data_IF_165925464185
#
_entry.id   IF_165925464185
#
_cell.length_a   1.000
_cell.length_b   1.000
_cell.length_c   1.000
_cell.angle_alpha   90.00
_cell.angle_beta   90.00
_cell.angle_gamma   90.00
#
_symmetry.space_group_name_H-M   'P 1'
#
loop_
_entity.id
_entity.type
_entity.pdbx_description
1 polymer ?
#
# COMPACT_ATOMS: atom_id res chain seq x y z
N UNK A 1 21.98 -61.68 -20.08
CA UNK A 1 21.09 -60.53 -19.08
C UNK A 1 20.00 -61.08 -19.54
N UNK A 2 18.71 -61.07 -18.99
CA UNK A 2 17.29 -61.01 -18.74
C UNK A 2 17.05 -59.66 -19.03
N UNK A 3 16.03 -59.78 -19.56
CA UNK A 3 15.22 -58.53 -20.00
C UNK A 3 14.22 -57.73 -18.86
N UNK A 4 14.49 -57.96 -17.45
CA UNK A 4 13.89 -58.03 -16.11
C UNK A 4 15.36 -57.56 -15.77
N UNK A 5 16.70 -57.46 -16.17
CA UNK A 5 17.29 -56.63 -15.80
C UNK A 5 17.64 -55.24 -16.41
N UNK A 6 17.68 -55.60 -17.88
CA UNK A 6 17.83 -54.21 -18.59
C UNK A 6 16.49 -53.72 -18.15
N UNK A 7 15.25 -53.50 -17.53
CA UNK A 7 14.33 -53.31 -17.39
C UNK A 7 14.11 -52.42 -16.22
N UNK A 8 14.67 -53.02 -14.75
CA UNK A 8 15.15 -52.33 -13.57
C UNK A 8 16.50 -51.56 -13.96
N UNK A 9 17.22 -51.32 -14.98
CA UNK A 9 18.27 -50.53 -15.52
C UNK A 9 18.01 -49.39 -15.85
N UNK A 10 17.00 -49.65 -17.02
CA UNK A 10 15.60 -48.65 -17.83
C UNK A 10 15.21 -47.82 -16.41
N UNK A 11 14.72 -48.26 -15.76
CA UNK A 11 13.70 -47.84 -14.80
C UNK A 11 14.54 -47.16 -13.71
N UNK A 12 16.05 -47.45 -12.99
CA UNK A 12 16.27 -46.27 -12.81
C UNK A 12 16.96 -45.50 -13.06
N UNK A 13 17.35 -45.52 -14.28
CA UNK A 13 18.53 -43.92 -15.41
C UNK A 13 17.06 -43.66 -15.33
N UNK A 14 15.98 -44.02 -15.78
CA UNK A 14 14.92 -42.93 -15.73
C UNK A 14 14.30 -42.35 -14.57
N UNK A 15 14.28 -42.63 -13.76
CA UNK A 15 14.22 -41.91 -12.54
C UNK A 15 14.88 -41.13 -11.85
N UNK A 16 16.29 -40.97 -12.38
CA UNK A 16 17.73 -40.38 -11.60
C UNK A 16 17.41 -39.12 -13.02
N UNK A 17 17.56 -39.25 -14.31
CA UNK A 17 17.38 -38.10 -15.38
C UNK A 17 16.08 -37.21 -14.80
N UNK A 18 15.02 -37.86 -14.15
CA UNK A 18 13.51 -37.04 -14.19
C UNK A 18 13.86 -36.01 -13.09
N UNK A 19 14.40 -36.57 -12.19
CA UNK A 19 14.93 -35.92 -10.92
C UNK A 19 16.06 -35.09 -10.96
N UNK A 20 17.16 -35.28 -12.09
CA UNK A 20 17.73 -33.88 -12.17
C UNK A 20 17.55 -33.08 -13.26
N UNK A 21 16.66 -33.53 -14.02
CA UNK A 21 15.49 -32.75 -14.66
C UNK A 21 14.70 -31.30 -13.75
N UNK A 22 13.85 -32.07 -12.95
CA UNK A 22 13.00 -31.08 -12.19
C UNK A 22 14.11 -30.39 -11.22
N UNK A 23 15.07 -30.86 -10.93
CA UNK A 23 15.77 -29.29 -10.44
C UNK A 23 16.20 -28.73 -11.19
N UNK A 24 16.71 -29.15 -12.40
CA UNK A 24 17.21 -28.04 -13.08
C UNK A 24 16.02 -26.73 -13.40
N UNK A 25 14.92 -26.98 -13.86
CA UNK A 25 13.58 -25.88 -13.96
C UNK A 25 13.64 -25.13 -12.31
N UNK A 26 13.47 -26.02 -11.01
CA UNK A 26 13.05 -25.15 -10.15
C UNK A 26 14.35 -24.16 -10.38
N UNK A 27 15.63 -24.51 -9.98
CA UNK A 27 16.49 -23.42 -10.69
C UNK A 27 16.32 -22.39 -11.46
N UNK A 28 16.05 -22.81 -12.23
CA UNK A 28 15.28 -21.60 -13.20
C UNK A 28 14.35 -20.80 -13.34
N UNK A 29 13.46 -21.26 -12.50
CA UNK A 29 12.63 -20.71 -12.05
C UNK A 29 12.61 -19.61 -10.53
N UNK A 30 13.60 -20.33 -9.30
CA UNK A 30 14.45 -19.30 -8.89
C UNK A 30 15.29 -18.17 -9.44
N UNK A 31 16.39 -18.68 -10.22
CA UNK A 31 16.98 -17.46 -10.59
C UNK A 31 16.27 -16.24 -11.19
N UNK A 32 15.27 -16.66 -12.25
CA UNK A 32 14.10 -15.96 -12.59
C UNK A 32 13.76 -14.82 -11.66
N UNK A 33 13.29 -15.34 -10.71
CA UNK A 33 12.60 -14.72 -10.02
C UNK A 33 13.46 -13.88 -9.01
N UNK A 34 14.81 -13.99 -9.02
CA UNK A 34 15.53 -13.52 -8.22
C UNK A 34 16.18 -12.62 -9.08
N UNK A 35 16.43 -12.39 -10.11
CA UNK A 35 16.45 -11.52 -11.78
C UNK A 35 15.62 -10.35 -11.54
N UNK A 36 14.11 -10.60 -11.38
CA UNK A 36 13.20 -9.48 -11.59
C UNK A 36 13.25 -9.21 -10.16
N UNK A 37 13.41 -9.28 -9.13
CA UNK A 37 13.52 -8.77 -7.85
C UNK A 37 14.30 -7.54 -7.78
N UNK A 38 15.91 -8.07 -8.25
CA UNK A 38 17.06 -7.06 -8.18
C UNK A 38 16.86 -6.17 -9.49
N UNK A 39 16.32 -6.67 -10.60
CA UNK A 39 15.96 -5.65 -12.00
C UNK A 39 14.87 -4.42 -10.94
N UNK A 40 14.03 -5.13 -10.36
CA UNK A 40 12.82 -3.74 -9.62
C UNK A 40 13.46 -3.11 -8.72
N UNK A 41 14.58 -3.63 -7.65
CA UNK A 41 15.06 -3.38 -6.50
C UNK A 41 16.28 -2.06 -7.43
N UNK A 42 16.82 -2.36 -8.68
CA UNK A 42 17.62 -1.35 -9.52
C UNK A 42 17.05 -0.30 -9.49
N UNK A 43 15.52 -0.54 -10.39
CA UNK A 43 14.93 0.35 -11.10
C UNK A 43 13.99 1.57 -9.59
N UNK A 44 14.22 0.89 -8.59
CA UNK A 44 13.98 1.59 -7.59
C UNK A 44 14.99 2.32 -6.86
N UNK A 45 16.15 2.42 -6.82
CA UNK A 45 17.23 2.70 -6.41
C UNK A 45 17.73 3.74 -7.08
N UNK A 46 17.13 3.72 -8.60
CA UNK A 46 17.82 4.82 -9.71
C UNK A 46 16.62 5.66 -9.31
N UNK A 47 15.08 5.47 -9.37
CA UNK A 47 14.30 6.52 -9.36
C UNK A 47 14.31 7.23 -8.02
N UNK A 48 14.51 6.31 -7.08
CA UNK A 48 15.25 7.56 -5.70
C UNK A 48 16.52 8.11 -6.10
N UNK A 49 16.95 7.73 -6.41
CA UNK A 49 18.58 8.78 -7.11
C UNK A 49 18.18 9.98 -7.73
N UNK A 50 17.55 9.99 -8.63
CA UNK A 50 16.61 10.76 -9.67
C UNK A 50 15.48 11.87 -8.58
N UNK A 51 14.55 11.50 -8.06
CA UNK A 51 14.00 12.02 -7.11
C UNK A 51 14.38 12.56 -6.32
N UNK A 52 15.63 12.27 -5.46
CA UNK A 52 16.54 13.12 -4.33
C UNK A 52 17.74 14.09 -5.19
N UNK A 53 17.83 13.88 -6.77
CA UNK A 53 19.09 14.36 -7.44
C UNK A 53 17.89 16.24 -7.94
N UNK A 54 16.96 15.70 -8.12
CA UNK A 54 15.88 16.47 -8.98
C UNK A 54 15.36 18.24 -7.77
N UNK A 55 14.87 17.18 -6.51
CA UNK A 55 14.30 17.75 -5.66
C UNK A 55 15.08 19.15 -4.78
N UNK A 56 14.87 20.14 -5.09
CA UNK A 56 15.78 21.21 -4.61
C UNK A 56 15.34 21.97 -2.96
N UNK A 57 14.64 20.88 -2.79
CA UNK A 57 14.14 21.18 -1.04
C UNK A 57 14.32 20.14 0.17
N UNK A 58 15.20 18.97 -0.89
CA UNK A 58 15.61 17.67 0.63
C UNK A 58 16.57 17.83 0.51
N UNK A 59 16.92 16.89 1.50
CA UNK A 59 18.44 16.09 1.96
C UNK A 59 19.13 15.52 0.57
N UNK A 60 20.40 15.27 0.38
CA UNK A 60 21.16 14.53 -0.42
C UNK A 60 20.41 12.98 -0.87
N UNK A 61 20.93 12.40 -1.83
CA UNK A 61 20.22 11.00 -1.83
C UNK A 61 21.23 10.24 -0.55
N UNK A 62 22.80 10.58 -0.64
CA UNK A 62 23.62 10.26 0.19
C UNK A 62 23.29 10.12 1.40
N UNK A 63 23.05 11.31 2.05
CA UNK A 63 22.42 11.33 3.69
C UNK A 63 21.07 10.72 3.48
N UNK A 64 20.27 10.57 2.84
CA UNK A 64 19.40 9.88 3.41
C UNK A 64 19.81 8.49 3.09
N UNK A 65 20.76 7.94 2.05
CA UNK A 65 21.64 6.48 2.48
C UNK A 65 22.14 6.54 3.55
N UNK A 66 22.63 6.88 4.27
CA UNK A 66 23.31 7.15 5.29
C UNK A 66 22.40 6.49 6.71
N UNK A 67 21.33 7.46 6.61
CA UNK A 67 20.52 7.47 7.46
C UNK A 67 19.29 5.70 7.68
N UNK A 68 19.78 5.39 6.36
CA UNK A 68 18.89 4.10 6.11
C UNK A 68 19.69 3.03 6.53
N UNK A 69 21.06 3.15 6.28
CA UNK A 69 22.23 2.34 6.25
C UNK A 69 22.41 2.34 7.85
N UNK A 70 22.45 3.51 8.32
CA UNK A 70 22.78 3.43 9.81
C UNK A 70 21.79 3.45 11.20
N UNK A 71 20.36 3.74 10.91
CA UNK A 71 19.35 3.96 11.61
C UNK A 71 18.80 2.79 11.42
N UNK A 72 18.13 1.97 10.09
CA UNK A 72 17.64 0.84 9.56
C UNK A 72 17.95 -0.07 9.39
N UNK A 73 19.38 -0.87 9.35
CA UNK A 73 19.72 -1.77 8.94
C UNK A 73 19.20 -3.02 9.60
N UNK A 74 18.82 -2.64 10.69
CA UNK A 74 18.17 -3.96 11.39
C UNK A 74 16.37 -4.55 11.46
N UNK A 75 16.00 -3.39 10.90
CA UNK A 75 14.26 -3.35 10.12
C UNK A 75 14.42 -3.66 8.54
N UNK A 76 15.46 -3.31 8.13
CA UNK A 76 15.93 -3.87 6.56
C UNK A 76 15.81 -4.94 6.23
N UNK A 77 16.72 -5.81 6.91
CA UNK A 77 17.29 -7.09 6.88
C UNK A 77 15.69 -8.56 6.91
N UNK A 78 15.24 -8.01 8.03
CA UNK A 78 13.71 -8.94 7.77
C UNK A 78 12.99 -8.82 7.03
N UNK A 79 13.04 -6.79 6.73
CA UNK A 79 11.96 -6.95 5.65
C UNK A 79 12.45 -7.23 4.06
N UNK A 80 13.72 -7.20 3.91
CA UNK A 80 14.26 -7.76 2.61
C UNK A 80 14.16 -8.97 2.68
N UNK A 81 14.49 -9.97 3.67
CA UNK A 81 14.23 -11.35 3.40
C UNK A 81 12.47 -11.74 3.14
N UNK A 82 12.00 -10.91 3.91
CA UNK A 82 10.51 -11.29 3.52
C UNK A 82 10.36 -11.22 2.48
N UNK A 83 10.40 -9.72 1.47
CA UNK A 83 10.22 -9.78 -0.16
C UNK A 83 10.83 -10.81 -0.67
N UNK A 84 12.07 -11.03 -0.53
CA UNK A 84 12.66 -12.08 -1.41
C UNK A 84 11.81 -13.64 -1.25
N UNK A 85 11.13 -14.06 0.35
CA UNK A 85 10.75 -15.15 0.09
C UNK A 85 9.61 -15.17 -0.74
N UNK A 86 8.89 -13.65 -0.54
CA UNK A 86 7.48 -13.50 -1.44
C UNK A 86 8.15 -13.77 -2.83
N UNK A 87 8.87 -13.80 -3.35
CA UNK A 87 9.53 -14.09 -4.95
C UNK A 87 10.23 -15.55 -5.13
N UNK A 88 10.51 -15.98 -4.04
CA UNK A 88 11.04 -17.40 -3.87
C UNK A 88 9.76 -18.66 -3.82
N UNK A 89 8.55 -17.39 -3.12
CA UNK A 89 7.51 -18.58 -3.09
C UNK A 89 6.56 -18.69 -3.98
N UNK A 90 6.68 -17.71 -4.86
CA UNK A 90 6.26 -17.56 -6.62
C UNK A 90 6.69 -18.11 -7.76
N UNK A 91 8.01 -18.39 -7.49
CA UNK A 91 9.07 -19.19 -8.25
C UNK A 91 8.76 -20.46 -8.25
N UNK A 92 9.12 -20.89 -6.77
CA UNK A 92 8.61 -22.10 -6.28
C UNK A 92 6.88 -23.03 -6.81
N UNK A 93 5.78 -21.45 -6.85
CA UNK A 93 4.56 -21.87 -6.97
C UNK A 93 4.15 -22.24 -9.09
N UNK A 94 5.14 -21.25 -9.92
CA UNK A 94 5.58 -21.22 -10.47
C UNK A 94 5.95 -22.96 -11.01
N UNK A 95 6.84 -23.07 -10.78
CA UNK A 95 7.39 -24.32 -11.15
C UNK A 95 6.77 -25.44 -10.85
N UNK A 96 5.68 -25.47 -9.56
CA UNK A 96 5.18 -26.06 -9.58
C UNK A 96 3.74 -26.86 -10.73
N UNK A 97 3.16 -25.71 -10.98
CA UNK A 97 2.27 -25.31 -12.32
C UNK A 97 3.66 -25.93 -13.44
N UNK A 98 4.75 -25.43 -13.85
CA UNK A 98 5.81 -25.87 -14.90
C UNK A 98 5.70 -27.49 -14.65
N UNK A 99 5.83 -28.02 -13.51
CA UNK A 99 6.14 -29.77 -13.48
C UNK A 99 5.11 -30.19 -14.06
N UNK A 100 3.92 -30.01 -13.63
CA UNK A 100 2.54 -30.77 -13.85
C UNK A 100 2.17 -30.38 -15.31
N UNK A 101 2.28 -29.39 -15.92
CA UNK A 101 2.08 -29.28 -17.38
C UNK A 101 3.38 -30.13 -18.49
N UNK A 102 4.53 -30.25 -17.87
CA UNK A 102 5.79 -30.85 -18.16
C UNK A 102 5.15 -32.29 -18.06
N UNK A 103 5.38 -32.23 -17.48
CA UNK A 103 5.06 -34.11 -16.77
C UNK A 103 3.44 -34.44 -17.32
N UNK A 104 2.43 -33.75 -17.91
CA UNK A 104 1.54 -34.12 -18.93
C UNK A 104 1.99 -34.19 -20.15
N UNK A 105 2.29 -33.72 -20.83
CA UNK A 105 2.76 -33.34 -22.30
C UNK A 105 3.57 -34.68 -22.29
N UNK A 106 4.82 -35.35 -21.41
CA UNK A 106 5.63 -36.42 -21.86
C UNK A 106 4.61 -37.76 -21.85
N UNK A 107 3.58 -37.69 -20.96
CA UNK A 107 2.80 -38.72 -20.65
C UNK A 107 1.98 -39.26 -22.18
N UNK A 108 1.64 -37.83 -22.66
CA UNK A 108 0.88 -38.16 -24.44
C UNK A 108 1.84 -38.21 -25.24
N UNK A 109 3.18 -38.07 -25.47
CA UNK A 109 3.85 -38.09 -26.30
C UNK A 109 5.21 -38.85 -26.12
N UNK A 110 4.77 -40.48 -25.81
CA UNK A 110 5.51 -41.69 -26.35
C UNK A 110 6.73 -41.19 -28.01
N UNK A 111 6.23 -40.58 -28.49
CA UNK A 111 7.07 -40.96 -29.89
C UNK A 111 7.81 -39.49 -29.96
N UNK A 112 7.73 -38.33 -29.54
CA UNK A 112 8.66 -36.85 -29.59
C UNK A 112 9.43 -36.96 -28.51
N UNK A 113 10.63 -37.65 -28.54
CA UNK A 113 11.56 -37.22 -27.25
C UNK A 113 12.58 -36.39 -28.00
N UNK A 114 12.79 -36.24 -29.08
CA UNK A 114 13.55 -35.40 -29.53
C UNK A 114 13.27 -33.52 -28.95
N UNK A 115 12.19 -33.67 -29.03
CA UNK A 115 11.56 -32.01 -29.18
C UNK A 115 11.23 -31.92 -27.66
N UNK A 116 11.38 -32.72 -26.86
CA UNK A 116 10.84 -32.56 -25.25
C UNK A 116 11.10 -31.48 -24.72
N UNK A 117 12.95 -31.42 -24.48
CA UNK A 117 13.19 -30.43 -24.08
C UNK A 117 12.86 -28.87 -24.29
N UNK A 118 12.55 -28.46 -25.82
CA UNK A 118 12.17 -27.30 -26.63
C UNK A 118 10.95 -27.22 -26.10
N UNK A 119 9.66 -28.01 -25.80
CA UNK A 119 8.47 -27.52 -25.86
C UNK A 119 8.32 -27.45 -23.80
N UNK A 120 9.58 -27.65 -23.28
CA UNK A 120 9.70 -27.74 -21.83
C UNK A 120 10.52 -26.75 -21.61
N UNK A 121 11.09 -25.66 -22.26
CA UNK A 121 11.43 -24.33 -22.46
C UNK A 121 10.30 -23.57 -22.70
N UNK A 122 9.62 -23.52 -23.98
CA UNK A 122 8.64 -22.98 -24.24
C UNK A 122 7.73 -22.94 -23.21
N UNK A 123 7.16 -23.81 -22.73
CA UNK A 123 6.40 -23.81 -21.56
C UNK A 123 6.55 -22.99 -20.37
N UNK A 124 8.30 -23.30 -19.83
CA UNK A 124 8.72 -21.96 -19.04
C UNK A 124 8.95 -20.78 -19.09
N UNK A 125 8.63 -20.36 -20.29
CA UNK A 125 9.04 -18.86 -21.12
C UNK A 125 7.61 -18.34 -21.27
N UNK A 126 6.51 -19.11 -21.53
CA UNK A 126 5.44 -18.62 -21.41
C UNK A 126 4.47 -18.27 -20.71
N UNK A 127 5.02 -19.71 -19.27
CA UNK A 127 4.36 -19.59 -18.60
C UNK A 127 4.84 -18.56 -17.14
N UNK A 128 6.05 -18.14 -17.21
CA UNK A 128 6.70 -17.20 -15.87
C UNK A 128 5.88 -15.18 -17.15
N UNK A 129 6.20 -15.56 -18.69
CA UNK A 129 6.10 -14.34 -19.22
C UNK A 129 4.48 -14.13 -19.16
N UNK A 130 3.78 -15.04 -19.01
CA UNK A 130 2.08 -14.70 -18.73
C UNK A 130 1.74 -14.22 -16.97
N UNK A 131 2.50 -14.83 -16.17
CA UNK A 131 2.29 -14.65 -14.71
C UNK A 131 2.82 -13.06 -14.78
N UNK A 132 4.21 -12.67 -15.35
CA UNK A 132 5.08 -11.51 -14.64
C UNK A 132 3.90 -9.79 -15.45
N UNK A 133 3.58 -10.49 -16.85
CA UNK A 133 2.47 -9.55 -17.57
C UNK A 133 1.40 -9.42 -16.75
N UNK A 134 0.69 -10.37 -16.22
CA UNK A 134 -0.25 -9.98 -15.71
C UNK A 134 -0.24 -9.36 -14.46
N UNK A 135 0.89 -9.83 -13.38
CA UNK A 135 1.13 -9.21 -12.13
C UNK A 135 1.59 -7.42 -12.09
N UNK A 136 2.30 -6.82 -13.69
CA UNK A 136 2.88 -5.93 -14.13
C UNK A 136 1.49 -5.21 -14.12
N UNK A 137 0.52 -5.73 -14.88
CA UNK A 137 -0.51 -4.91 -15.16
C UNK A 137 -1.63 -4.74 -14.25
N UNK A 138 -1.77 -5.87 -13.26
CA UNK A 138 -2.09 -5.65 -11.76
C UNK A 138 -1.90 -4.46 -11.37
N UNK A 139 -0.62 -4.46 -10.81
CA UNK A 139 0.24 -3.47 -10.42
C UNK A 139 -0.16 -2.14 -10.64
N UNK A 140 -0.44 -2.11 -11.97
CA UNK A 140 -0.40 -0.77 -12.62
C UNK A 140 -2.07 0.05 -12.53
N UNK A 141 -2.46 -1.17 -12.43
CA UNK A 141 -4.35 -0.30 -12.28
C UNK A 141 -4.59 -0.43 -10.39
N UNK A 142 -3.76 -0.95 -9.92
CA UNK A 142 -3.94 -1.12 -8.25
C UNK A 142 -3.31 0.01 -7.56
N UNK A 143 -1.94 0.21 -8.39
CA UNK A 143 -0.98 1.44 -7.69
C UNK A 143 -0.39 2.16 -8.88
N UNK A 144 -1.10 3.13 -10.08
CA UNK A 144 -0.47 3.79 -10.55
C UNK A 144 0.44 4.94 -10.69
N UNK A 145 0.73 5.53 -9.35
CA UNK A 145 1.78 6.01 -8.43
C UNK A 145 3.11 4.93 -8.55
N UNK A 146 3.20 3.98 -8.56
CA UNK A 146 4.10 2.78 -8.34
C UNK A 146 4.99 3.50 -9.62
N UNK A 147 6.29 2.90 -9.08
CA UNK A 147 7.65 3.32 -9.68
C UNK A 147 7.78 2.14 -11.39
N UNK A 148 7.14 1.07 -11.20
CA UNK A 148 6.84 0.04 -11.28
C UNK A 148 5.49 -0.01 -12.06
N UNK A 149 4.50 1.28 -12.70
CA UNK A 149 3.31 1.33 -13.20
C UNK A 149 3.70 1.59 -14.82
N UNK A 150 3.00 1.28 -15.84
CA UNK A 150 3.33 1.86 -17.16
C UNK A 150 1.99 2.93 -17.20
N UNK A 151 1.91 3.50 -16.91
CA UNK A 151 1.49 5.05 -16.92
C UNK A 151 0.65 5.34 -18.18
N UNK A 152 0.68 4.49 -19.49
CA UNK A 152 0.02 4.87 -20.82
C UNK A 152 -0.94 3.49 -20.36
N UNK A 153 -1.26 2.38 -19.72
CA UNK A 153 -1.76 2.02 -19.47
C UNK A 153 -3.54 2.32 -18.44
N UNK A 154 -2.69 3.22 -17.60
CA UNK A 154 -3.51 3.74 -16.54
C UNK A 154 -5.28 4.48 -17.26
N UNK A 155 -4.73 5.24 -18.12
CA UNK A 155 -5.28 6.04 -19.18
C UNK A 155 -6.49 5.09 -19.88
N UNK A 156 -6.20 4.21 -20.34
CA UNK A 156 -6.94 3.06 -21.67
C UNK A 156 -7.40 1.89 -21.04
N UNK A 157 -7.54 1.22 -20.03
CA UNK A 157 -7.76 0.36 -19.45
C UNK A 157 -9.01 0.32 -19.47
N UNK A 158 -9.85 -0.62 -20.72
CA UNK A 158 -11.66 -0.77 -20.50
C UNK A 158 -11.76 -1.70 -18.94
N UNK A 159 -12.99 -1.95 -19.02
CA UNK A 159 -14.02 -2.47 -17.90
C UNK A 159 -13.40 -4.37 -18.81
N UNK A 160 -13.15 -4.21 -19.48
CA UNK A 160 -12.70 -5.50 -20.72
C UNK A 160 -11.28 -6.59 -19.70
N UNK A 161 -10.45 -5.76 -20.08
CA UNK A 161 -9.17 -5.88 -19.56
C UNK A 161 -9.04 -6.11 -17.87
N UNK A 162 -9.65 -5.64 -16.83
CA UNK A 162 -10.07 -5.56 -15.70
C UNK A 162 -10.56 -6.92 -15.85
N UNK A 163 -11.58 -7.37 -16.48
CA UNK A 163 -12.20 -8.72 -16.37
C UNK A 163 -11.16 -10.19 -17.19
N UNK A 164 -10.47 -9.63 -17.93
CA UNK A 164 -9.85 -10.63 -18.79
C UNK A 164 -8.75 -11.05 -17.60
N UNK A 165 -8.04 -9.90 -17.42
CA UNK A 165 -7.29 -10.27 -15.96
C UNK A 165 -7.25 -10.95 -14.52
N UNK A 166 -8.75 -10.82 -14.04
CA UNK A 166 -9.12 -11.64 -13.53
C UNK A 166 -9.66 -13.33 -13.84
N UNK A 167 -9.63 -13.26 -14.99
CA UNK A 167 -9.94 -14.65 -15.53
C UNK A 167 -8.35 -15.10 -15.84
N UNK A 168 -7.62 -14.73 -16.23
CA UNK A 168 -5.98 -15.19 -16.21
C UNK A 168 -5.62 -15.46 -14.85
N UNK A 169 -6.18 -14.84 -13.88
CA UNK A 169 -6.38 -15.13 -12.60
C UNK A 169 -6.44 -16.31 -12.00
N UNK A 170 -7.83 -16.14 -12.29
CA UNK A 170 -8.55 -17.63 -11.69
C UNK A 170 -8.14 -18.69 -13.10
N UNK A 171 -7.37 -18.38 -13.86
CA UNK A 171 -7.04 -20.01 -14.30
C UNK A 171 -5.61 -20.30 -13.84
N UNK A 172 -4.90 -19.05 -13.44
CA UNK A 172 -3.52 -19.46 -12.84
C UNK A 172 -3.46 -19.98 -11.41
N UNK A 173 -5.17 -19.99 -10.84
CA UNK A 173 -5.32 -20.30 -9.63
C UNK A 173 -5.58 -22.04 -9.86
N UNK A 174 -6.55 -21.88 -10.56
CA UNK A 174 -7.01 -23.13 -11.08
C UNK A 174 -5.90 -24.61 -11.44
N UNK A 175 -5.20 -24.41 -11.87
CA UNK A 175 -3.82 -24.63 -12.43
C UNK A 175 -2.81 -24.94 -11.31
N UNK A 176 -2.79 -23.89 -10.72
CA UNK A 176 -2.13 -24.46 -8.74
C UNK A 176 -2.46 -24.98 -8.17
N UNK A 177 -4.12 -25.05 -7.97
CA UNK A 177 -4.92 -25.53 -7.19
C UNK A 177 -4.97 -27.41 -7.69
N UNK A 178 -4.96 -27.59 -9.21
CA UNK A 178 -4.97 -28.48 -9.49
C UNK A 178 -3.42 -29.52 -10.04
N UNK A 179 -2.64 -28.86 -10.10
CA UNK A 179 -1.60 -29.12 -9.79
C UNK A 179 -1.45 -29.74 -8.34
N UNK A 180 -1.46 -28.98 -8.01
CA UNK A 180 -1.38 -29.45 -6.21
C UNK A 180 -2.17 -30.80 -5.52
N UNK A 181 -3.31 -30.78 -6.27
CA UNK A 181 -3.93 -32.11 -5.75
C UNK A 181 -3.29 -33.93 -6.21
N UNK A 182 -2.58 -33.57 -7.31
CA UNK A 182 -1.89 -34.25 -7.83
C UNK A 182 -0.77 -35.18 -6.88
N UNK A 183 -0.10 -34.15 -6.40
CA UNK A 183 0.96 -34.11 -5.10
C UNK A 183 0.67 -34.66 -4.19
N UNK A 184 1.09 -35.81 -3.76
CA UNK A 184 0.63 -36.85 -2.37
C UNK A 184 1.12 -36.30 -1.22
N UNK A 185 2.26 -35.84 -1.08
CA UNK A 185 3.58 -36.04 0.10
C UNK A 185 3.70 -34.67 0.38
N UNK A 186 2.69 -33.55 0.30
CA UNK A 186 2.71 -32.06 0.47
C UNK A 186 1.67 -31.81 1.02
N UNK A 187 0.55 -32.48 0.81
CA UNK A 187 -0.86 -31.53 0.01
C UNK A 187 -1.61 -30.64 1.14
N UNK A 188 -0.84 -30.68 2.61
CA UNK A 188 -1.73 -30.01 3.87
C UNK A 188 -0.91 -28.33 3.24
N UNK A 189 0.44 -28.45 3.43
CA UNK A 189 1.03 -27.22 3.16
C UNK A 189 0.86 -26.66 1.63
N UNK A 190 0.34 -27.60 0.57
CA UNK A 190 -0.13 -26.85 -0.65
C UNK A 190 -1.38 -26.62 -0.66
N UNK A 191 -2.53 -26.89 0.32
CA UNK A 191 -3.68 -26.38 -0.32
C UNK A 191 -3.40 -25.16 1.18
N UNK A 192 -2.69 -25.11 2.04
CA UNK A 192 -2.74 -23.77 2.80
C UNK A 192 -1.89 -22.67 2.13
N UNK A 193 -0.97 -23.18 1.32
CA UNK A 193 -0.58 -21.71 0.59
C UNK A 193 -1.30 -21.55 -0.64
N UNK A 194 -2.10 -22.29 -1.58
CA UNK A 194 -2.98 -21.70 -2.62
C UNK A 194 -4.00 -20.87 -2.48
N UNK A 195 -4.51 -21.57 -1.08
CA UNK A 195 -5.98 -20.51 -0.15
C UNK A 195 -5.39 -19.61 0.27
N UNK A 196 -4.03 -19.20 0.51
CA UNK A 196 -3.38 -17.90 1.28
C UNK A 196 -3.53 -17.24 -0.01
N UNK A 197 -3.03 -17.58 -1.30
CA UNK A 197 -2.50 -17.08 -2.75
C UNK A 197 -3.98 -16.67 -2.83
N UNK A 198 -5.08 -17.04 -3.10
CA UNK A 198 -6.61 -17.40 -3.45
C UNK A 198 -7.54 -16.13 -2.34
N UNK A 199 -6.60 -16.39 -1.09
CA UNK A 199 -7.62 -15.33 -0.43
C UNK A 199 -7.05 -13.86 -0.30
N UNK A 200 -5.77 -13.81 -0.88
CA UNK A 200 -4.97 -12.58 -0.93
C UNK A 200 -5.33 -11.54 -2.24
N UNK A 201 -5.82 -12.65 -3.54
CA UNK A 201 -6.30 -12.47 -4.97
C UNK A 201 -7.54 -12.17 -4.82
N UNK A 202 -8.87 -13.22 -3.74
CA UNK A 202 -10.25 -12.56 -3.93
C UNK A 202 -10.06 -11.26 -3.20
N UNK A 203 -9.37 -11.25 -1.74
CA UNK A 203 -9.64 -10.12 -1.33
C UNK A 203 -9.67 -8.62 -1.99
N UNK A 204 -8.02 -8.68 -2.53
CA UNK A 204 -7.88 -7.54 -3.83
C UNK A 204 -9.18 -7.44 -4.58
N UNK A 205 -9.44 -8.73 -5.20
CA UNK A 205 -10.37 -8.10 -6.40
C UNK A 205 -12.08 -7.61 -5.82
N UNK A 206 -12.09 -8.49 -4.95
CA UNK A 206 -13.62 -7.79 -3.66
C UNK A 206 -13.26 -6.53 -3.23
N UNK A 207 -12.17 -6.32 -3.19
CA UNK A 207 -12.07 -5.01 -2.29
C UNK A 207 -12.43 -3.88 -3.25
N UNK A 208 -11.27 -4.02 -4.76
CA UNK A 208 -11.84 -3.73 -5.74
C UNK A 208 -13.22 -3.29 -6.42
N UNK A 209 -13.98 -4.16 -6.58
CA UNK A 209 -15.43 -4.46 -6.97
C UNK A 209 -16.01 -4.00 -5.64
N UNK A 210 -16.01 -4.01 -4.50
CA UNK A 210 -16.67 -3.87 -3.45
C UNK A 210 -15.93 -2.85 -2.52
N UNK A 211 -16.22 -1.51 -3.04
CA UNK A 211 -16.36 -0.30 -2.59
C UNK A 211 -17.30 0.00 -1.35
N UNK A 212 -17.48 -0.68 -0.21
CA UNK A 212 -18.47 -1.21 0.64
C UNK A 212 -18.86 0.45 0.98
N UNK A 213 -19.77 1.31 0.44
CA UNK A 213 -19.79 2.74 0.99
C UNK A 213 -20.71 1.87 2.44
N UNK A 214 -19.58 1.95 3.77
CA UNK A 214 -20.23 2.02 4.92
C UNK A 214 -21.11 3.40 5.28
N UNK A 215 -22.56 3.20 4.80
CA UNK A 215 -23.35 3.90 5.32
C UNK A 215 -23.77 4.11 6.35
N UNK A 216 -23.91 5.05 7.16
CA UNK A 216 -24.13 5.14 8.44
C UNK A 216 -25.46 5.14 8.62
N UNK A 217 -26.39 4.56 8.12
CA UNK A 217 -28.17 4.50 8.35
C UNK A 217 -28.52 4.62 9.55
N UNK A 218 -27.99 4.45 10.60
CA UNK A 218 -28.81 4.48 12.08
C UNK A 218 -29.22 5.53 12.49
N UNK A 219 -29.54 6.39 13.30
CA UNK A 219 -29.81 7.44 13.67
C UNK A 219 -29.88 7.31 15.49
N UNK A 220 -28.51 7.59 16.09
CA UNK A 220 -27.79 7.14 17.55
C UNK A 220 -28.51 7.85 18.31
N UNK A 221 -28.34 7.30 19.46
CA UNK A 221 -29.10 7.67 21.14
C UNK A 221 -28.69 9.34 21.59
N UNK A 222 -27.19 9.68 20.90
CA UNK A 222 -26.71 10.84 20.94
C UNK A 222 -27.53 12.25 20.79
N UNK A 223 -27.89 13.14 21.87
CA UNK A 223 -28.58 14.30 21.99
C UNK A 223 -27.47 15.56 22.83
N UNK A 224 -26.75 15.07 23.32
CA UNK A 224 -25.93 15.87 23.66
C UNK A 224 -25.38 17.00 21.97
N UNK A 225 -24.63 18.51 22.39
CA UNK A 225 -24.09 19.09 21.85
C UNK A 225 -22.62 18.63 21.71
N UNK A 226 -22.17 18.31 20.29
CA UNK A 226 -21.02 18.01 19.58
C UNK A 226 -20.31 18.65 19.30
N UNK A 227 -18.84 18.73 19.24
CA UNK A 227 -18.23 19.55 18.91
C UNK A 227 -17.26 18.33 17.57
N UNK A 228 -17.56 19.12 16.22
CA UNK A 228 -16.22 18.10 15.34
C UNK A 228 -15.30 19.55 14.59
N UNK A 229 -13.92 19.01 14.95
CA UNK A 229 -12.72 19.79 13.81
C UNK A 229 -12.57 19.45 12.62
N UNK A 230 -12.59 19.86 11.75
CA UNK A 230 -11.89 18.81 10.22
C UNK A 230 -10.91 20.27 9.85
N UNK A 231 -9.76 19.82 9.63
CA UNK A 231 -9.15 20.16 9.26
C UNK A 231 -8.18 19.62 8.36
N UNK A 232 -7.99 20.39 7.21
CA UNK A 232 -7.80 19.85 5.73
C UNK A 232 -6.15 20.24 5.54
N UNK A 233 -5.28 19.47 5.72
CA UNK A 233 -3.84 19.74 5.37
C UNK A 233 -3.37 20.61 4.06
N UNK A 234 -2.74 21.67 4.16
CA UNK A 234 -1.99 22.98 2.92
C UNK A 234 -3.50 22.86 1.96
N UNK A 235 -4.29 23.18 2.48
CA UNK A 235 -5.56 23.72 1.80
C UNK A 235 -5.58 25.46 1.62
N UNK A 236 -5.51 25.61 0.65
CA UNK A 236 -5.31 27.66 0.59
C UNK A 236 -7.02 27.94 0.50
N UNK A 237 -6.85 29.11 0.49
CA UNK A 237 -8.61 29.78 0.34
C UNK A 237 -9.26 29.48 -1.23
N UNK A 238 -7.70 30.62 -1.77
CA UNK A 238 -8.34 30.49 -3.18
C UNK A 238 -8.71 28.90 -3.98
N UNK A 239 -8.81 27.84 -3.49
CA UNK A 239 -9.03 26.57 -4.04
C UNK A 239 -10.76 26.38 -3.69
N UNK A 240 -11.53 27.46 -3.01
CA UNK A 240 -12.83 27.74 -1.89
C UNK A 240 -13.81 27.68 -3.78
N UNK A 241 -13.53 26.40 -4.51
CA UNK A 241 -14.23 27.03 -5.90
C UNK A 241 -15.48 25.69 -6.17
N UNK A 242 -16.86 25.75 -6.55
CA UNK A 242 -17.42 24.98 -6.67
C UNK A 242 -17.49 23.52 -7.33
N UNK A 243 -16.02 23.90 -8.65
CA UNK A 243 -15.65 23.24 -9.53
C UNK A 243 -14.57 22.48 -8.78
N UNK A 244 -13.75 22.60 -8.07
CA UNK A 244 -12.74 21.86 -7.26
C UNK A 244 -12.84 21.31 -6.08
N UNK A 245 -13.91 22.16 -4.71
CA UNK A 245 -14.12 20.70 -3.72
C UNK A 245 -15.36 21.65 -3.42
N UNK A 246 -16.72 20.99 -4.67
CA UNK A 246 -18.17 21.16 -4.39
C UNK A 246 -18.92 20.94 -3.36
N UNK A 247 -18.16 19.74 -2.08
CA UNK A 247 -19.26 19.43 -1.04
C UNK A 247 -18.76 20.60 0.05
N UNK A 248 -17.47 20.72 0.16
CA UNK A 248 -16.97 21.97 1.39
C UNK A 248 -17.58 23.05 0.70
N UNK A 249 -16.96 23.66 -0.73
CA UNK A 249 -17.96 24.62 -1.14
C UNK A 249 -19.45 24.75 -0.75
N UNK A 250 -20.12 23.85 -0.72
CA UNK A 250 -21.84 23.73 -0.55
C UNK A 250 -22.41 23.91 1.30
N UNK A 251 -20.55 23.02 2.07
CA UNK A 251 -20.77 23.29 3.07
C UNK A 251 -20.59 24.46 3.64
N UNK A 252 -19.45 25.16 3.42
CA UNK A 252 -19.05 26.82 3.67
C UNK A 252 -20.39 27.72 3.47
N UNK A 253 -20.99 27.45 2.54
CA UNK A 253 -21.96 28.36 2.36
C UNK A 253 -23.13 28.22 3.02
N UNK A 254 -23.56 27.10 3.69
CA UNK A 254 -24.54 27.07 4.49
C UNK A 254 -24.18 27.40 6.40
N UNK A 255 -22.71 27.85 5.84
CA UNK A 255 -22.04 27.88 7.65
C UNK A 255 -22.18 29.82 7.55
N UNK A 256 -21.85 29.81 8.64
CA UNK A 256 -20.77 31.00 8.92
C UNK A 256 -19.22 31.13 8.58
N UNK A 257 -19.00 31.98 7.51
CA UNK A 257 -17.68 31.89 6.97
C UNK A 257 -16.97 33.49 8.06
N UNK A 258 -15.71 33.19 7.84
CA UNK A 258 -14.53 33.96 8.60
C UNK A 258 -13.42 33.89 7.53
N UNK A 259 -13.88 35.27 6.72
CA UNK A 259 -12.18 35.31 5.25
C UNK A 259 -11.30 35.65 6.20
N UNK A 260 -11.18 36.70 7.14
CA UNK A 260 -10.02 36.89 7.87
C UNK A 260 -9.36 36.32 9.34
N UNK A 261 -9.58 34.41 8.85
CA UNK A 261 -9.09 33.62 9.89
C UNK A 261 -7.85 33.21 9.34
N UNK A 262 -6.74 33.64 10.59
CA UNK A 262 -5.38 33.18 10.40
C UNK A 262 -4.74 31.98 11.36
N UNK A 263 -3.90 31.42 11.08
CA UNK A 263 -2.64 30.58 11.90
C UNK A 263 -2.19 31.13 11.74
N UNK A 264 -1.43 31.11 13.67
CA UNK A 264 -0.52 31.58 14.25
C UNK A 264 0.77 31.10 13.50
N UNK A 265 1.16 30.18 12.81
CA UNK A 265 2.37 29.94 12.29
C UNK A 265 1.99 28.83 11.21
N UNK A 266 2.69 28.99 9.93
CA UNK A 266 1.72 28.04 8.78
C UNK A 266 2.93 26.81 8.89
N UNK A 267 2.98 25.63 9.76
CA UNK A 267 2.93 24.80 9.93
C UNK A 267 2.31 23.77 10.36
N UNK A 268 1.98 22.34 10.22
CA UNK A 268 1.19 21.59 11.02
C UNK A 268 0.75 21.38 12.56
N UNK A 269 2.12 20.94 12.86
CA UNK A 269 1.82 20.81 14.48
C UNK A 269 2.15 21.96 15.23
N UNK A 270 2.96 22.74 14.69
CA UNK A 270 2.81 24.57 15.68
C UNK A 270 0.90 25.17 15.67
N UNK A 271 0.44 24.85 14.10
CA UNK A 271 -1.13 25.26 13.91
C UNK A 271 -2.10 24.47 14.41
N UNK A 272 -1.72 23.19 14.90
CA UNK A 272 -2.84 22.20 15.77
C UNK A 272 -2.53 22.52 17.06
N UNK A 273 -1.89 22.55 17.73
CA UNK A 273 -1.44 22.84 18.92
C UNK A 273 -1.58 24.18 19.53
N UNK A 274 -2.01 25.60 18.73
CA UNK A 274 -2.61 26.44 19.05
C UNK A 274 -3.71 26.44 19.09
N UNK A 275 -4.66 25.96 17.88
CA UNK A 275 -5.59 25.72 17.98
C UNK A 275 -6.43 24.28 19.53
N UNK A 276 -5.50 23.56 19.95
CA UNK A 276 -5.89 22.71 20.98
C UNK A 276 -5.44 23.82 22.12
N UNK A 277 -4.83 24.37 22.12
CA UNK A 277 -4.49 25.34 23.35
C UNK A 277 -4.52 26.58 23.28
N UNK A 278 -5.22 27.30 22.68
CA UNK A 278 -5.42 28.67 22.81
C UNK A 278 -4.43 29.90 22.86
N UNK A 279 -3.20 29.28 22.70
CA UNK A 279 -2.13 29.80 22.62
C UNK A 279 -1.41 29.81 21.57
N UNK A 280 -0.20 31.04 21.41
CA UNK A 280 1.20 30.60 20.63
C UNK A 280 1.81 29.73 20.72
N UNK A 281 2.33 29.53 19.17
CA UNK A 281 3.69 28.16 19.37
C UNK A 281 4.85 28.99 20.12
N UNK A 282 4.80 30.15 20.33
CA UNK A 282 5.94 30.48 21.36
C UNK A 282 5.62 29.98 22.86
N UNK A 283 4.05 30.05 23.61
CA UNK A 283 4.15 29.61 25.24
C UNK A 283 3.94 28.26 24.96
N UNK A 284 3.10 27.78 24.22
CA UNK A 284 2.70 26.22 23.91
C UNK A 284 4.34 25.02 23.29
N UNK A 285 5.05 25.76 23.57
CA UNK A 285 6.48 25.06 22.95
C UNK A 285 6.61 24.49 21.86
N UNK A 286 4.94 24.53 21.01
CA UNK A 286 5.50 23.69 19.58
C UNK A 286 6.13 24.66 18.52
N UNK A 287 6.96 24.62 18.10
CA UNK A 287 7.26 25.55 17.36
C UNK A 287 8.11 25.14 15.98
N UNK A 288 7.85 23.84 15.96
CA UNK A 288 8.05 23.50 14.63
C UNK A 288 7.90 21.75 14.34
N UNK A 289 7.22 20.97 13.11
CA UNK A 289 6.86 19.79 13.45
C UNK A 289 7.30 19.09 13.52
N UNK A 290 8.49 18.61 13.94
CA UNK A 290 9.46 17.82 14.18
C UNK A 290 9.99 17.86 15.59
N UNK A 291 9.88 18.77 15.98
CA UNK A 291 9.96 19.14 17.70
C UNK A 291 9.77 17.61 18.78
N UNK A 292 10.92 17.87 19.20
CA UNK A 292 11.02 16.40 20.53
C UNK A 292 9.36 16.61 21.53
N UNK A 293 8.78 15.51 22.34
CA UNK A 293 8.26 15.90 22.80
C UNK A 293 8.88 16.44 23.97
N UNK A 294 9.41 15.68 24.75
CA UNK A 294 10.47 16.77 26.00
C UNK A 294 10.67 17.64 25.96
N UNK A 295 10.66 18.51 24.83
CA UNK A 295 10.70 20.08 24.83
C UNK A 295 9.39 21.08 24.96
N UNK A 296 7.94 20.08 25.05
CA UNK A 296 7.10 20.55 24.65
C UNK A 296 6.57 21.11 25.95
N UNK A 297 5.94 21.73 26.21
CA UNK A 297 5.12 22.22 27.72
C UNK A 297 4.03 21.69 27.75
N UNK A 298 4.29 20.12 28.84
CA UNK A 298 3.45 19.30 29.08
C UNK A 298 2.17 19.66 29.97
N UNK A 299 2.42 20.88 30.68
CA UNK A 299 1.49 21.94 31.31
C UNK A 299 0.33 22.17 30.87
N UNK A 300 0.39 23.14 29.39
CA UNK A 300 -0.62 23.42 28.40
C UNK A 300 -2.00 22.44 28.38
N UNK A 301 -3.20 22.92 28.84
CA UNK A 301 -4.98 22.61 29.02
C UNK A 301 -4.87 22.71 27.72
N UNK A 302 -5.19 21.46 26.97
CA UNK A 302 -5.80 21.63 25.37
C UNK A 302 -7.23 21.47 26.07
N UNK A 303 -8.24 21.73 24.84
CA UNK A 303 -9.31 22.00 24.25
C UNK A 303 -9.98 20.44 24.67
N UNK A 304 -9.43 19.87 24.07
CA UNK A 304 -9.64 17.92 24.46
C UNK A 304 -9.76 17.62 25.94
N UNK A 305 -8.50 17.80 26.69
CA UNK A 305 -8.43 17.64 28.30
C UNK A 305 -9.47 18.21 28.82
N UNK A 306 -9.84 19.68 28.67
CA UNK A 306 -11.11 20.64 29.22
C UNK A 306 -12.28 19.79 28.85
N UNK A 307 -12.90 20.15 27.60
CA UNK A 307 -13.61 19.30 27.59
C UNK A 307 -13.89 17.57 28.21
N UNK A 308 -13.31 16.92 27.89
CA UNK A 308 -12.90 15.51 28.59
C UNK A 308 -13.43 15.64 30.20
N UNK A 309 -12.45 15.99 31.13
CA UNK A 309 -12.64 16.31 32.95
C UNK A 309 -13.30 17.63 32.37
N UNK A 310 -14.38 18.38 32.38
CA UNK A 310 -15.09 19.39 32.79
C UNK A 310 -16.25 19.28 31.87
N UNK A 311 -16.51 18.93 31.07
CA UNK A 311 -17.64 18.58 30.60
C UNK A 311 -18.06 17.42 29.83
N UNK A 312 -17.40 16.10 30.13
CA UNK A 312 -17.59 14.73 30.29
C UNK A 312 -17.80 14.29 28.85
N UNK A 313 -16.91 14.73 27.65
CA UNK A 313 -16.88 14.46 26.49
C UNK A 313 -16.21 13.50 26.30
N UNK A 314 -16.89 12.71 25.00
CA UNK A 314 -15.79 11.41 24.72
C UNK A 314 -14.77 11.91 23.68
N UNK A 315 -13.44 12.00 23.49
CA UNK A 315 -12.74 12.90 22.86
C UNK A 315 -11.80 12.05 21.84
N UNK A 316 -11.99 12.46 20.70
CA UNK A 316 -11.34 11.24 19.51
C UNK A 316 -10.56 12.81 19.16
N UNK A 317 -9.11 11.88 18.56
CA UNK A 317 -8.66 12.21 17.23
C UNK A 317 -8.19 11.42 16.50
N UNK A 318 -8.28 11.86 15.32
CA UNK A 318 -8.01 11.05 13.41
C UNK A 318 -7.34 11.87 12.75
N UNK A 319 -6.10 11.08 12.07
CA UNK A 319 -5.01 11.64 10.89
C UNK A 319 -4.62 10.62 10.38
N UNK A 320 -4.77 10.73 9.39
CA UNK A 320 -4.06 9.91 7.97
C UNK A 320 -2.78 10.18 8.12
N UNK A 321 -2.11 11.01 8.78
CA UNK A 321 -0.97 11.05 8.90
C UNK A 321 -0.23 11.32 10.43
N UNK A 322 0.93 11.49 10.87
CA UNK A 322 1.03 11.13 12.36
C UNK A 322 2.82 11.77 12.67
N UNK A 323 3.52 12.16 11.13
CA UNK A 323 4.94 12.59 11.78
C UNK A 323 5.32 14.10 11.49
N UNK A 324 4.07 14.75 11.19
CA UNK A 324 4.41 16.20 11.24
C UNK A 324 3.36 16.87 11.88
N UNK A 325 2.64 15.59 12.85
CA UNK A 325 1.83 16.31 13.76
C UNK A 325 1.32 15.19 15.02
N UNK A 326 2.57 15.21 16.04
CA UNK A 326 2.17 13.80 17.15
C UNK A 326 1.38 14.72 18.21
N UNK A 327 0.00 14.17 17.62
CA UNK A 327 -1.10 14.03 18.94
C UNK A 327 -0.76 12.98 19.80
N UNK A 328 -1.01 12.58 21.14
CA UNK A 328 -0.76 11.81 21.86
C UNK A 328 -2.13 11.41 22.69
N UNK A 329 -2.19 10.44 23.20
CA UNK A 329 -3.73 10.24 24.63
C UNK A 329 -3.52 11.33 25.26
N UNK A 330 -1.83 11.55 25.64
CA UNK A 330 -1.52 13.26 26.78
C UNK A 330 -2.02 14.03 26.43
N UNK A 331 -2.72 14.64 25.14
CA UNK A 331 -3.14 15.75 24.45
C UNK A 331 -4.45 15.73 25.08
N UNK A 332 -5.27 14.68 26.01
CA UNK A 332 -6.22 14.91 26.30
C UNK A 332 -7.60 13.96 25.67
N UNK A 333 -6.90 13.08 24.68
CA UNK A 333 -7.79 12.36 23.27
C UNK A 333 -8.04 11.03 24.12
N UNK A 334 -9.41 10.30 24.20
CA UNK A 334 -9.47 8.85 24.62
C UNK A 334 -9.59 7.93 23.59
N UNK A 335 -9.99 7.96 22.39
CA UNK A 335 -9.30 7.49 20.92
C UNK A 335 -8.08 8.52 20.03
N UNK A 336 -7.24 7.69 19.97
CA UNK A 336 -6.39 8.27 18.44
C UNK A 336 -6.93 6.84 17.42
N UNK A 337 -7.38 7.39 15.89
CA UNK A 337 -7.34 6.85 14.71
C UNK A 337 -5.83 7.12 13.84
N UNK A 338 -4.58 6.89 14.37
CA UNK A 338 -3.23 7.51 13.36
C UNK A 338 -3.03 6.25 13.14
N UNK A 339 -1.99 6.36 12.01
CA UNK A 339 -0.98 5.63 11.43
C UNK A 339 0.15 5.71 12.71
N UNK A 340 0.99 3.98 12.59
CA UNK A 340 1.48 3.88 13.66
C UNK A 340 2.62 4.70 13.13
N UNK A 341 3.54 5.57 13.97
CA UNK A 341 4.22 6.40 13.67
C UNK A 341 5.50 5.60 13.81
N UNK A 342 6.71 5.68 13.52
CA UNK A 342 8.57 4.95 14.10
C UNK A 342 9.38 4.82 12.16
N UNK A 343 10.23 4.21 13.03
CA UNK A 343 11.12 4.09 12.08
C UNK A 343 10.98 2.81 11.10
N UNK A 344 9.92 2.22 11.30
CA UNK A 344 9.74 1.54 10.16
C UNK A 344 8.83 2.31 9.14
N UNK A 345 8.03 3.14 9.31
CA UNK A 345 7.40 4.30 8.93
C UNK A 345 8.15 4.88 7.13
N UNK A 346 9.48 5.45 7.71
CA UNK A 346 10.29 5.99 7.23
C UNK A 346 11.06 4.65 6.26
N UNK A 347 11.23 3.25 6.33
CA UNK A 347 11.87 2.16 5.97
C UNK A 347 10.57 1.85 4.61
N UNK A 348 9.59 1.62 4.89
CA UNK A 348 8.23 0.96 4.33
C UNK A 348 8.14 2.21 3.44
N UNK A 349 7.76 3.73 3.52
CA UNK A 349 7.59 4.76 2.93
C UNK A 349 8.34 4.51 1.77
N UNK A 350 9.63 4.30 1.49
CA UNK A 350 10.99 4.28 0.45
C UNK A 350 10.91 3.19 -0.01
N UNK A 351 11.80 2.01 0.45
CA UNK A 351 11.76 0.81 0.00
C UNK A 351 10.92 -0.18 -0.70
N UNK A 352 9.99 -0.02 -0.18
CA UNK A 352 8.90 -1.23 -0.42
C UNK A 352 8.18 -1.57 -1.70
N UNK A 353 8.00 -0.28 -2.90
CA UNK A 353 7.63 -0.50 -4.22
C UNK A 353 8.06 -1.70 -4.70
N UNK A 354 7.44 -3.06 -4.65
CA UNK A 354 7.87 -4.34 -5.26
C UNK A 354 6.31 -4.90 -6.10
N UNK A 355 6.68 -4.94 -7.23
CA UNK A 355 5.39 -5.68 -7.82
C UNK A 355 4.63 -6.27 -7.07
N UNK A 356 5.44 -7.72 -6.61
CA UNK A 356 4.31 -8.75 -5.75
C UNK A 356 4.38 -8.42 -4.68
N UNK A 357 5.23 -7.51 -3.61
CA UNK A 357 5.12 -7.30 -2.50
C UNK A 357 3.63 -6.26 -2.68
N UNK A 358 3.38 -5.57 -3.67
CA UNK A 358 2.44 -4.70 -3.33
C UNK A 358 1.24 -5.27 -3.51
N UNK A 359 0.93 -6.28 -4.19
CA UNK A 359 -0.24 -7.25 -4.21
C UNK A 359 -0.67 -8.42 -2.90
N UNK A 360 0.48 -8.32 -2.03
CA UNK A 360 0.46 -8.91 -0.96
C UNK A 360 0.15 -7.85 0.27
N UNK A 361 0.46 -6.50 -0.03
CA UNK A 361 0.69 -5.59 1.28
C UNK A 361 -1.00 -5.42 1.19
N UNK A 362 -1.89 -5.03 0.04
CA UNK A 362 -3.24 -4.21 0.36
C UNK A 362 -4.39 -5.40 0.50
N UNK A 363 -4.29 -6.10 1.25
CA UNK A 363 -5.29 -6.93 2.04
C UNK A 363 -5.28 -7.04 3.34
N UNK A 364 -5.95 -7.71 4.10
CA UNK A 364 -6.81 -7.38 5.70
C UNK A 364 -5.05 -8.21 6.00
N UNK A 365 -4.66 -9.79 5.42
CA UNK A 365 -3.67 -9.98 6.22
C UNK A 365 -2.15 -8.92 6.51
N UNK A 366 -2.10 -8.22 4.22
CA UNK A 366 -0.80 -7.45 4.62
C UNK A 366 -0.90 -6.23 5.53
N UNK A 367 -2.17 -5.79 5.97
CA UNK A 367 -2.61 -4.67 7.12
C UNK A 367 -2.20 -4.90 8.36
N UNK A 368 -2.45 -6.37 8.33
CA UNK A 368 -2.22 -7.01 10.03
C UNK A 368 -0.72 -7.09 10.23
N UNK A 369 0.26 -7.81 9.16
CA UNK A 369 1.46 -8.25 9.19
C UNK A 369 2.67 -6.89 8.74
N UNK A 370 1.97 -5.57 8.22
CA UNK A 370 2.35 -4.47 8.19
C UNK A 370 1.73 -3.54 8.57
N UNK A 371 1.26 -3.26 9.65
CA UNK A 371 0.05 -2.23 10.68
C UNK A 371 0.62 -0.73 9.74
N UNK A 372 2.15 -0.35 9.76
CA UNK A 372 2.53 0.57 9.61
C UNK A 372 1.99 0.91 8.03
N UNK A 373 1.49 0.28 7.16
CA UNK A 373 1.10 0.82 5.63
C UNK A 373 -0.14 1.14 6.14
N UNK A 374 -1.08 0.65 7.08
CA UNK A 374 -2.61 1.13 6.92
C UNK A 374 -2.95 2.36 7.60
N UNK A 375 -3.61 2.98 6.19
CA UNK A 375 -3.92 4.13 6.34
C UNK A 375 -3.05 5.16 6.50
N UNK A 376 -1.64 5.35 6.02
CA UNK A 376 -0.90 6.11 6.44
C UNK A 376 0.00 6.93 5.15
N UNK A 377 -0.69 7.90 4.83
CA UNK A 377 -0.40 9.01 4.09
C UNK A 377 0.68 9.47 3.67
N UNK A 378 2.04 8.83 4.75
CA UNK A 378 3.13 9.11 4.41
C UNK A 378 3.79 8.18 3.33
N UNK A 379 2.53 7.17 3.07
CA UNK A 379 3.37 6.26 1.81
C UNK A 379 2.63 5.95 0.61
N UNK A 380 2.81 7.09 0.24
CA UNK A 380 1.60 7.61 -0.43
C UNK A 380 0.93 7.12 -1.93
N UNK A 381 2.08 6.18 -2.36
CA UNK A 381 1.63 5.27 -3.55
C UNK A 381 0.91 4.28 -3.23
N UNK A 382 0.90 3.91 -1.92
CA UNK A 382 -0.35 2.94 -1.64
C UNK A 382 -1.35 3.20 -0.23
N UNK A 383 -1.31 4.79 -0.51
CA UNK A 383 -2.05 5.17 0.41
C UNK A 383 -3.85 5.04 -0.33
N UNK A 384 -4.67 4.77 -0.15
CA UNK A 384 -6.09 4.81 -0.42
C UNK A 384 -7.12 5.43 0.92
N UNK A 385 -7.14 6.90 0.26
CA UNK A 385 -8.05 7.00 1.50
C UNK A 385 -9.41 7.23 2.05
N UNK A 386 -10.13 5.65 1.35
CA UNK A 386 -10.57 5.24 1.40
C UNK A 386 -11.07 4.65 2.80
N UNK A 387 -9.89 3.36 3.39
CA UNK A 387 -9.50 3.25 4.44
C UNK A 387 -9.61 3.67 5.52
N UNK A 388 -9.47 5.58 5.72
CA UNK A 388 -9.12 6.20 6.63
C UNK A 388 -11.02 6.63 6.90
N UNK A 389 -11.56 6.74 6.10
CA UNK A 389 -12.85 7.12 5.94
C UNK A 389 -13.74 6.13 6.43
N UNK A 390 -13.29 4.49 5.89
CA UNK A 390 -14.39 3.49 6.92
C UNK A 390 -13.85 3.76 8.24
N UNK A 391 -12.82 3.64 8.27
CA UNK A 391 -12.31 3.88 10.02
C UNK A 391 -12.94 4.63 10.94
N UNK A 392 -12.71 6.02 10.17
CA UNK A 392 -13.63 7.17 10.30
C UNK A 392 -15.00 7.10 10.93
N UNK A 393 -15.65 6.58 9.88
CA UNK A 393 -17.20 5.91 9.31
C UNK A 393 -17.77 4.89 10.65
N UNK A 394 -16.64 3.81 10.56
CA UNK A 394 -17.08 3.02 12.12
C UNK A 394 -17.05 4.33 13.58
N UNK A 395 -15.91 4.78 13.85
CA UNK A 395 -15.80 5.49 15.11
C UNK A 395 -16.98 6.67 14.98
N UNK A 396 -17.54 7.18 13.51
CA UNK A 396 -19.07 7.78 14.22
C UNK A 396 -20.07 7.42 14.45
N UNK A 397 -20.39 6.06 14.09
CA UNK A 397 -20.99 5.12 14.65
C UNK A 397 -21.17 4.76 16.21
N UNK A 398 -19.96 4.64 16.48
CA UNK A 398 -19.65 4.63 18.08
C UNK A 398 -20.19 5.48 18.58
N UNK A 399 -19.65 6.62 18.47
CA UNK A 399 -19.65 8.34 18.68
C UNK A 399 -21.32 8.39 18.59
N UNK A 400 -22.22 8.14 17.71
CA UNK A 400 -23.44 8.36 17.61
C UNK A 400 -24.31 7.75 18.98
N UNK A 401 -23.04 6.73 19.60
CA UNK A 401 -24.16 6.33 20.96
C UNK A 401 -23.21 6.80 22.54
N UNK A 402 -22.79 8.09 22.09
CA UNK A 402 -22.11 8.67 23.43
C UNK A 402 -23.22 9.95 23.61
N UNK A 403 -23.12 10.36 24.90
CA UNK A 403 -23.77 11.80 25.33
C UNK A 403 -23.25 12.99 24.37
N UNK A 404 -22.48 13.07 24.50
CA UNK A 404 -21.05 14.29 23.94
C UNK A 404 -19.89 13.82 23.31
N UNK A 405 -19.49 14.32 22.18
CA UNK A 405 -18.40 13.78 21.80
C UNK A 405 -17.40 15.36 21.27
N UNK A 406 -15.85 15.15 21.59
CA UNK A 406 -15.38 15.81 20.30
C UNK A 406 -14.54 15.29 19.56
N UNK A 407 -14.42 15.23 18.25
CA UNK A 407 -13.68 14.87 16.99
C UNK A 407 -12.52 15.65 16.77
N UNK A 408 -11.67 15.54 16.60
CA UNK A 408 -10.81 16.23 15.88
C UNK A 408 -10.05 15.50 14.44
N UNK A 409 -10.64 15.82 13.22
CA UNK A 409 -9.97 15.15 12.16
C UNK A 409 -9.48 15.98 11.11
N UNK A 410 -8.10 15.28 10.69
CA UNK A 410 -7.19 15.91 10.08
C UNK A 410 -6.58 15.36 8.86
N UNK A 411 -7.03 15.45 7.82
CA UNK A 411 -7.00 14.95 6.23
C UNK A 411 -5.66 15.76 5.47
N UNK A 412 -4.19 14.93 5.26
CA UNK A 412 -3.12 15.13 5.05
C UNK A 412 -3.35 15.05 3.44
N UNK A 413 -4.35 14.35 2.90
CA UNK A 413 -4.33 13.79 1.02
C UNK A 413 -3.32 15.15 0.55
N UNK A 414 -4.05 16.49 0.43
CA UNK A 414 -3.63 17.62 0.03
C UNK A 414 -2.28 18.58 -0.20
N UNK A 415 -1.60 17.82 0.73
CA UNK A 415 -0.60 18.06 1.15
C UNK A 415 0.99 17.11 -0.10
N UNK A 416 1.84 17.94 -0.53
CA UNK A 416 3.17 17.31 -1.48
C UNK A 416 3.73 15.99 -0.85
N UNK A 417 3.19 14.78 -1.74
CA UNK A 417 3.25 15.12 -3.29
C UNK A 417 1.94 14.87 -3.61
N UNK A 418 1.05 15.17 -3.21
CA UNK A 418 0.04 15.55 -3.82
C UNK A 418 -0.49 13.39 -4.56
N UNK A 419 0.00 12.73 -3.92
CA UNK A 419 0.22 11.45 -4.66
C UNK A 419 -0.76 10.17 -3.81
N UNK A 420 -1.92 9.56 -4.40
CA UNK A 420 -2.39 8.39 -3.70
C UNK A 420 -2.31 6.89 -4.23
N UNK A 421 -2.41 6.20 -3.64
CA UNK A 421 -3.17 4.74 -4.58
C UNK A 421 -3.52 5.11 -5.80
N UNK A 422 -4.81 5.65 -5.53
CA UNK A 422 -5.77 6.02 -6.46
C UNK A 422 -5.99 7.17 -7.73
N UNK A 423 -4.41 8.30 -7.49
CA UNK A 423 -4.03 9.20 -7.64
C UNK A 423 -2.36 9.79 -8.86
N UNK A 424 -2.42 9.00 -9.97
CA UNK A 424 -1.26 8.68 -10.37
C UNK A 424 -0.70 10.24 -10.72
N UNK A 425 1.19 9.39 -10.79
CA UNK A 425 1.89 10.47 -11.11
C UNK A 425 1.75 11.36 -12.39
N UNK A 426 0.95 11.49 -13.42
CA UNK A 426 0.18 11.95 -14.28
C UNK A 426 -0.99 13.17 -13.89
N UNK A 427 -1.54 12.72 -12.77
CA UNK A 427 -2.66 13.52 -12.62
C UNK A 427 -2.41 14.91 -12.53
N UNK A 428 -1.25 15.03 -11.85
CA UNK A 428 -0.76 16.56 -11.96
C UNK A 428 0.62 16.27 -12.75
N UNK A 429 0.99 17.49 -13.62
CA UNK A 429 2.20 17.63 -14.46
C UNK A 429 3.43 17.53 -13.59
N UNK A 430 4.31 17.21 -14.41
CA UNK A 430 5.86 16.69 -14.28
C UNK A 430 6.41 17.67 -12.80
N UNK A 431 6.08 18.77 -12.25
CA UNK A 431 6.12 19.96 -11.16
C UNK A 431 5.12 19.81 -10.15
N UNK A 432 3.89 18.46 -10.27
CA UNK A 432 3.41 18.40 -8.69
C UNK A 432 1.97 19.60 -8.95
N UNK A 433 1.87 19.98 -10.55
CA UNK A 433 0.76 20.93 -10.55
C UNK A 433 -0.12 20.23 -11.96
N UNK A 434 -1.07 21.35 -11.82
CA UNK A 434 -2.19 20.81 -12.60
C UNK A 434 -1.32 21.03 -13.89
N UNK A 435 -1.26 20.15 -15.21
CA UNK A 435 -0.95 20.58 -16.35
C UNK A 435 -0.93 21.50 -17.10
N UNK A 436 -0.02 22.14 -17.78
CA UNK A 436 0.45 23.39 -18.01
C UNK A 436 -0.55 24.29 -18.22
N UNK A 437 -1.50 24.48 -18.89
CA UNK A 437 -2.75 25.12 -19.47
C UNK A 437 -3.51 25.40 -18.29
N UNK A 438 -3.49 25.38 -17.16
CA UNK A 438 -4.37 26.25 -15.91
C UNK A 438 -3.20 27.08 -15.12
N UNK A 439 -2.04 27.02 -15.97
CA UNK A 439 -1.01 28.01 -15.08
C UNK A 439 -1.30 29.38 -15.59
N UNK A 440 -1.68 29.77 -17.15
CA UNK A 440 -2.08 31.17 -17.88
C UNK A 440 -2.99 31.22 -16.90
N UNK A 441 -3.79 30.71 -16.25
CA UNK A 441 -4.65 31.42 -15.23
C UNK A 441 -4.33 31.83 -13.87
N UNK A 442 -2.96 32.06 -13.78
CA UNK A 442 -2.92 32.25 -12.27
C UNK A 442 -2.30 33.20 -12.40
N UNK A 443 -1.79 33.80 -13.85
CA UNK A 443 -0.82 35.36 -13.59
C UNK A 443 -1.68 36.38 -14.22
N UNK A 444 -3.04 36.39 -14.28
CA UNK A 444 -4.12 37.55 -14.74
C UNK A 444 -5.09 37.89 -13.61
#
# INVERSE_FOLDING_TARGET
MTDQEILKKDQGTSHRSSRFYSKKYLFYHTILFLMVFFLELGVLVISRQHFFNAGKVGSSFQSQLDVVLFVLMPYLIPLFIFMVSIYLFFAWGNFQIWLFLSQKNRRKSKNIIKNANYIDLLLFCALNFLFFFVVYVFNTLLYPASVHSFQSLVNVTPLCVKKALLFFLSVYLGLLLFSLKKMQKNRAFLILTSLLILTIFINNVFVFFTKSHLTATNYGTNKGNNVIIIGIDSLRHDFLKKDIIPHVYDFVHQSIYFPNAFTPLARTYPSWMSLLTGKYPSYNGVRYNLIKRELIDHENLTLSSYLKKEQNYYTVHATDESRFCNIKHEDGFDKLIHPVTGVADFVLGRFHDFVLFNLVLNNRLGRMLFPVVNRNRAIAYFYDGQSFIEDLLLELNNLKNKDRFFLAVHFCLPHWPFLSAGIGKGTFGENGLLPENRYELMLR
#
